data_IF_608150118367
#
_entry.id   IF_608150118367
#
_cell.length_a   1.000
_cell.length_b   1.000
_cell.length_c   1.000
_cell.angle_alpha   90.00
_cell.angle_beta   90.00
_cell.angle_gamma   90.00
#
_symmetry.space_group_name_H-M   'P 1'
#
loop_
_entity.id
_entity.type
_entity.pdbx_description
1 polymer ?
#
# COMPACT_ATOMS: atom_id res chain seq x y z
N UNK A 1 34.59 -22.78 12.80
CA UNK A 1 33.38 -22.38 12.09
C UNK A 1 32.72 -21.04 13.04
N UNK A 2 32.89 -20.19 11.67
CA UNK A 2 32.84 -19.26 12.59
C UNK A 2 31.46 -18.52 12.19
N UNK A 3 30.22 -18.12 12.98
CA UNK A 3 28.84 -17.84 13.03
C UNK A 3 28.88 -17.02 11.83
N UNK A 4 27.69 -17.79 10.94
CA UNK A 4 27.64 -16.39 10.09
C UNK A 4 27.25 -15.38 10.19
N UNK A 5 28.10 -14.00 10.06
CA UNK A 5 27.70 -13.06 10.92
C UNK A 5 26.50 -12.04 9.65
N UNK A 6 26.07 -11.34 10.92
CA UNK A 6 25.14 -10.33 10.05
C UNK A 6 25.43 -9.83 9.28
N UNK A 7 25.47 -9.83 8.01
CA UNK A 7 25.80 -9.28 6.77
C UNK A 7 25.42 -7.68 7.09
N UNK A 8 25.88 -6.78 6.91
CA UNK A 8 25.27 -5.24 8.00
C UNK A 8 24.29 -4.92 6.74
N UNK A 9 23.27 -4.91 6.83
CA UNK A 9 22.25 -4.54 6.09
C UNK A 9 21.85 -2.72 5.92
N UNK A 10 22.07 -2.40 4.86
CA UNK A 10 21.15 -1.00 4.98
C UNK A 10 20.25 -0.66 5.59
N UNK A 11 19.63 -1.25 6.37
CA UNK A 11 17.96 -1.09 7.16
C UNK A 11 18.11 -1.53 8.46
N UNK A 12 18.14 -0.55 9.64
CA UNK A 12 18.12 -0.61 10.40
C UNK A 12 16.19 -1.06 10.92
N UNK A 13 15.91 -2.40 11.63
CA UNK A 13 14.25 -2.98 11.62
C UNK A 13 13.90 -2.88 13.18
N UNK A 14 13.52 -2.56 13.33
CA UNK A 14 12.90 -2.38 14.87
C UNK A 14 11.81 -3.09 14.62
N UNK A 15 11.53 -4.48 15.83
CA UNK A 15 10.04 -5.10 15.35
C UNK A 15 9.30 -5.12 17.05
N UNK A 16 7.89 -4.65 17.01
CA UNK A 16 6.94 -4.47 17.89
C UNK A 16 5.98 -5.26 17.55
N UNK A 17 6.00 -6.43 18.57
CA UNK A 17 4.40 -7.29 18.24
C UNK A 17 3.59 -7.49 19.46
N UNK A 18 2.47 -7.08 19.25
CA UNK A 18 1.36 -7.15 19.92
C UNK A 18 1.24 -8.93 20.11
N UNK A 19 0.68 -9.34 20.99
CA UNK A 19 0.12 -10.88 21.44
C UNK A 19 -0.79 -11.14 20.55
N UNK A 20 -1.02 -12.37 20.10
CA UNK A 20 -1.36 -12.74 18.92
C UNK A 20 -1.73 -12.27 17.48
N UNK A 21 -0.96 -11.63 17.35
CA UNK A 21 -0.15 -11.01 16.12
C UNK A 21 -0.37 -11.84 14.56
N UNK A 22 -1.68 -11.95 13.72
CA UNK A 22 -1.83 -12.67 13.12
C UNK A 22 -1.45 -11.52 11.41
N UNK A 23 -1.43 -10.59 11.84
CA UNK A 23 -0.92 -9.70 10.39
C UNK A 23 0.77 -9.27 10.87
N UNK A 24 1.02 -8.40 9.93
CA UNK A 24 2.42 -7.63 9.89
C UNK A 24 2.34 -6.75 9.18
N UNK A 25 3.00 -6.09 9.32
CA UNK A 25 3.33 -4.79 8.31
C UNK A 25 4.72 -4.25 8.31
N UNK A 26 4.89 -3.66 7.44
CA UNK A 26 6.46 -2.63 7.24
C UNK A 26 6.19 -1.32 7.04
N UNK A 27 6.48 -0.38 8.34
CA UNK A 27 6.14 1.16 8.30
C UNK A 27 7.74 1.53 8.34
N UNK A 28 7.38 2.49 6.85
CA UNK A 28 9.55 3.47 7.39
C UNK A 28 9.08 4.30 8.55
N UNK A 29 10.22 4.35 8.56
CA UNK A 29 10.76 5.94 9.13
C UNK A 29 11.60 6.40 8.52
N UNK A 30 10.94 7.30 8.10
CA UNK A 30 11.84 8.45 6.96
C UNK A 30 10.91 7.99 5.72
N UNK A 31 11.67 8.73 4.75
CA UNK A 31 11.43 8.50 3.18
C UNK A 31 11.95 7.27 2.29
N UNK A 32 10.98 7.06 1.77
CA UNK A 32 11.29 5.30 1.42
C UNK A 32 10.80 6.01 -0.75
N UNK A 33 12.11 6.08 -1.37
CA UNK A 33 11.90 6.45 -2.84
C UNK A 33 11.01 5.47 -3.70
N UNK A 34 10.74 4.20 -3.69
CA UNK A 34 9.95 3.02 -4.26
C UNK A 34 10.85 2.26 -5.01
N UNK A 35 12.48 2.86 -5.00
CA UNK A 35 13.36 1.54 -5.56
C UNK A 35 12.98 0.12 -5.90
N UNK A 36 13.32 -0.44 -7.12
CA UNK A 36 12.88 -1.79 -7.15
C UNK A 36 14.12 -2.92 -6.61
N UNK A 37 15.29 -2.51 -6.68
CA UNK A 37 16.36 -2.93 -6.28
C UNK A 37 16.45 -2.78 -4.53
N UNK A 38 16.21 -1.46 -4.50
CA UNK A 38 16.21 -1.50 -2.85
C UNK A 38 15.21 -2.07 -1.99
N UNK A 39 14.03 -2.14 -2.70
CA UNK A 39 12.70 -2.97 -2.08
C UNK A 39 13.56 -4.46 -2.10
N UNK A 40 13.52 -5.25 -2.98
CA UNK A 40 14.07 -6.38 -2.89
C UNK A 40 14.90 -6.70 -1.60
N UNK A 41 15.98 -5.68 -1.45
CA UNK A 41 16.63 -6.06 -0.78
C UNK A 41 16.12 -5.50 1.19
N UNK A 42 15.24 -4.71 1.10
CA UNK A 42 14.70 -4.45 1.94
C UNK A 42 13.98 -5.45 3.01
N UNK A 43 13.48 -6.30 1.18
CA UNK A 43 12.36 -7.43 2.04
C UNK A 43 13.23 -8.55 2.40
N UNK A 44 14.71 -8.84 1.83
CA UNK A 44 15.38 -9.70 2.68
C UNK A 44 15.45 -9.27 4.10
N UNK A 45 15.64 -8.30 4.53
CA UNK A 45 16.29 -7.68 5.80
C UNK A 45 14.99 -7.46 6.69
N UNK A 46 13.78 -7.50 6.14
CA UNK A 46 12.95 -8.03 7.11
C UNK A 46 12.45 -9.26 6.91
N UNK A 47 12.80 -10.11 5.88
CA UNK A 47 12.80 -11.75 6.33
C UNK A 47 13.43 -12.18 7.31
N UNK A 48 14.65 -11.58 7.54
CA UNK A 48 15.95 -11.99 8.44
C UNK A 48 15.32 -11.62 9.87
N UNK A 49 14.66 -10.39 9.50
CA UNK A 49 13.97 -9.63 11.18
C UNK A 49 13.02 -9.95 11.58
N UNK A 50 12.17 -11.42 11.06
CA UNK A 50 10.86 -11.62 11.28
C UNK A 50 10.90 -12.23 12.47
N UNK A 51 9.97 -12.15 13.81
CA UNK A 51 9.66 -12.91 14.50
C UNK A 51 9.81 -14.36 14.43
N UNK A 52 10.12 -14.61 15.62
CA UNK A 52 10.24 -16.20 15.64
C UNK A 52 8.61 -16.83 15.97
N UNK A 53 8.62 -18.08 15.15
CA UNK A 53 7.41 -18.76 15.32
C UNK A 53 6.28 -17.81 14.96
N UNK A 54 6.49 -16.97 14.25
CA UNK A 54 5.12 -15.97 13.66
C UNK A 54 4.99 -16.49 12.17
N UNK A 55 4.00 -16.71 11.62
CA UNK A 55 3.42 -16.94 10.31
C UNK A 55 2.13 -15.57 10.61
N UNK A 56 2.42 -14.39 9.69
CA UNK A 56 1.51 -13.55 9.30
C UNK A 56 0.43 -14.27 8.34
N UNK A 57 -1.08 -13.67 8.08
CA UNK A 57 -1.78 -14.39 7.44
C UNK A 57 -1.51 -13.16 6.01
N UNK A 58 -1.55 -11.93 6.33
CA UNK A 58 -0.88 -11.15 5.63
C UNK A 58 -0.02 -9.76 6.21
N UNK A 59 0.96 -9.54 4.81
CA UNK A 59 2.29 -8.68 4.93
C UNK A 59 1.59 -7.41 4.38
N UNK A 60 1.70 -6.64 4.97
CA UNK A 60 1.35 -5.24 4.63
C UNK A 60 2.62 -4.39 4.51
N UNK A 61 2.42 -3.81 2.96
CA UNK A 61 3.30 -2.67 2.58
C UNK A 61 2.34 -1.49 2.24
N UNK A 62 3.76 -0.16 2.02
CA UNK A 62 2.95 0.79 2.12
C UNK A 62 2.74 1.39 0.46
N UNK A 63 1.84 2.32 0.06
CA UNK A 63 1.75 3.25 -0.80
C UNK A 63 2.82 3.19 -1.96
N UNK A 64 2.94 2.84 -2.67
CA UNK A 64 4.12 3.60 -3.88
C UNK A 64 5.05 2.53 -2.87
N UNK A 65 5.22 1.33 -2.52
CA UNK A 65 6.46 0.72 -1.97
C UNK A 65 7.37 0.43 -3.11
N UNK A 66 6.59 0.24 -4.18
CA UNK A 66 7.07 0.15 -5.80
C UNK A 66 7.19 1.86 -6.38
N UNK A 67 8.58 2.08 -7.45
CA UNK A 67 7.78 2.86 -8.59
C UNK A 67 8.36 1.87 -9.91
N UNK A 68 7.36 1.75 -10.56
CA UNK A 68 7.58 0.97 -12.14
C UNK A 68 7.61 2.08 -13.41
N UNK A 69 8.34 1.56 -14.14
CA UNK A 69 8.45 2.67 -15.46
C UNK A 69 7.04 3.00 -15.75
N UNK A 70 6.89 4.20 -16.32
CA UNK A 70 5.52 4.44 -17.60
C UNK A 70 5.42 3.68 -18.67
N UNK A 71 4.80 2.60 -18.81
CA UNK A 71 4.95 2.34 -20.41
C UNK A 71 4.92 2.99 -21.56
N UNK A 72 6.19 2.87 -22.35
CA UNK A 72 6.43 3.81 -23.66
C UNK A 72 5.87 3.62 -24.51
N UNK A 73 4.92 2.88 -24.61
CA UNK A 73 4.12 2.70 -25.56
C UNK A 73 2.44 3.68 -25.36
N UNK A 74 2.51 3.89 -23.73
CA UNK A 74 0.88 4.34 -23.95
C UNK A 74 1.41 5.94 -23.30
N UNK A 75 0.97 6.69 -24.56
CA UNK A 75 0.94 7.90 -24.53
C UNK A 75 0.15 8.69 -23.67
N UNK A 76 0.20 10.14 -23.35
CA UNK A 76 -0.47 10.95 -22.55
C UNK A 76 -2.26 11.13 -22.88
N UNK A 77 -1.93 11.54 -24.67
CA UNK A 77 -3.32 10.94 -25.57
C UNK A 77 -4.00 9.57 -25.45
N UNK A 78 -3.69 8.54 -25.23
CA UNK A 78 -3.57 7.24 -25.48
C UNK A 78 -4.38 6.96 -24.12
N UNK A 79 -4.86 7.25 -22.83
CA UNK A 79 -5.47 7.45 -21.68
C UNK A 79 -7.18 7.47 -22.33
N UNK A 80 -7.35 9.05 -22.69
CA UNK A 80 -8.73 9.15 -23.33
C UNK A 80 -9.29 9.68 -21.68
N UNK A 81 -10.65 8.92 -21.60
CA UNK A 81 -11.43 9.54 -20.31
C UNK A 81 -10.27 8.65 -19.09
N UNK A 82 -9.35 9.68 -18.09
CA UNK A 82 -8.67 9.29 -17.30
C UNK A 82 -9.50 8.78 -16.09
N UNK A 83 -11.50 9.34 -15.99
CA UNK A 83 -11.93 8.96 -15.22
C UNK A 83 -12.30 7.63 -15.10
N UNK A 84 -12.37 7.19 -16.64
CA UNK A 84 -13.19 5.60 -17.20
C UNK A 84 -12.15 4.99 -18.02
N UNK A 85 -11.01 5.31 -17.89
CA UNK A 85 -9.62 4.49 -18.77
C UNK A 85 -10.64 3.15 -19.32
N UNK A 86 -10.13 2.85 -20.65
CA UNK A 86 -10.02 1.79 -21.35
C UNK A 86 -9.50 0.66 -20.75
N UNK A 87 -9.72 -0.67 -20.72
CA UNK A 87 -9.40 -1.59 -20.46
C UNK A 87 -7.88 -1.88 -20.80
N UNK A 88 -7.69 -1.30 -21.99
CA UNK A 88 -6.08 -1.80 -22.63
C UNK A 88 -5.26 -0.59 -22.16
N UNK A 89 -5.39 0.68 -22.01
CA UNK A 89 -5.05 1.26 -20.51
C UNK A 89 -4.43 0.82 -19.33
N UNK A 90 -5.47 0.86 -18.90
CA UNK A 90 -5.06 -0.32 -17.29
C UNK A 90 -4.24 -1.59 -17.91
N UNK A 91 -4.22 -2.39 -18.35
CA UNK A 91 -3.59 -3.76 -18.84
C UNK A 91 -2.21 -3.44 -18.72
N UNK A 92 -1.79 -2.50 -20.10
CA UNK A 92 -0.62 -1.82 -20.40
C UNK A 92 0.17 -1.46 -18.98
N UNK A 93 -1.17 -1.06 -17.50
CA UNK A 93 -0.19 -0.43 -16.95
C UNK A 93 -0.12 -1.66 -15.81
N UNK A 94 -0.68 -2.27 -15.50
CA UNK A 94 -0.71 -3.79 -14.98
C UNK A 94 0.22 -4.59 -15.44
N UNK A 95 0.76 -4.67 -16.69
CA UNK A 95 1.99 -5.47 -17.03
C UNK A 95 3.06 -4.97 -16.52
N UNK A 96 2.91 -3.43 -16.84
CA UNK A 96 4.77 -3.20 -16.36
C UNK A 96 4.64 -2.86 -14.46
N UNK A 97 3.48 -2.71 -14.04
CA UNK A 97 3.72 -2.73 -12.83
C UNK A 97 4.22 -4.13 -12.53
N UNK A 98 3.84 -5.04 -13.45
CA UNK A 98 3.84 -6.84 -13.36
C UNK A 98 5.64 -7.40 -13.28
N UNK A 99 5.98 -6.80 -14.00
CA UNK A 99 7.41 -6.72 -14.62
C UNK A 99 7.95 -6.54 -13.62
N UNK A 100 7.79 -5.14 -13.16
CA UNK A 100 8.60 -4.35 -11.81
C UNK A 100 8.76 -5.63 -10.93
N UNK A 101 7.34 -6.00 -10.07
CA UNK A 101 7.25 -7.02 -8.74
C UNK A 101 8.10 -8.09 -9.17
N UNK A 102 7.48 -8.61 -10.45
CA UNK A 102 8.45 -10.01 -10.39
C UNK A 102 9.80 -10.31 -10.47
N UNK A 103 10.84 -8.76 -10.63
CA UNK A 103 11.97 -8.88 -10.48
C UNK A 103 12.29 -8.79 -8.89
N UNK A 104 11.30 -7.83 -8.12
CA UNK A 104 11.71 -7.84 -6.58
C UNK A 104 10.68 -9.16 -6.12
N UNK A 105 10.03 -9.56 -6.57
CA UNK A 105 9.20 -10.80 -5.55
C UNK A 105 9.90 -12.20 -6.07
N UNK A 106 10.96 -12.44 -6.73
CA UNK A 106 11.78 -13.32 -7.09
C UNK A 106 11.52 -14.47 -6.48
N UNK A 107 11.74 -16.10 -7.21
CA UNK A 107 11.70 -16.74 -6.42
C UNK A 107 12.68 -16.86 -4.78
N UNK A 108 13.55 -16.55 -5.11
CA UNK A 108 14.20 -16.18 -3.70
C UNK A 108 13.13 -15.59 -2.76
N UNK A 109 12.57 -13.81 -3.06
CA UNK A 109 12.73 -13.50 -2.13
C UNK A 109 10.61 -14.37 -1.90
N UNK A 110 9.96 -14.66 -2.84
CA UNK A 110 9.38 -15.49 -2.23
C UNK A 110 9.01 -16.69 -1.96
N UNK A 111 10.25 -17.53 -1.72
CA UNK A 111 10.44 -18.45 -1.00
C UNK A 111 10.44 -17.83 0.50
N UNK A 112 11.28 -16.89 0.97
CA UNK A 112 11.37 -16.27 2.11
C UNK A 112 9.98 -15.91 2.81
N UNK A 113 8.97 -15.08 1.86
CA UNK A 113 8.05 -14.75 2.35
C UNK A 113 6.89 -15.69 2.61
N UNK A 114 6.61 -16.44 1.60
CA UNK A 114 5.79 -17.70 1.55
C UNK A 114 5.87 -18.33 3.31
N UNK A 115 7.16 -18.54 3.66
CA UNK A 115 7.17 -18.80 5.43
C UNK A 115 6.44 -18.02 6.49
N UNK A 116 6.46 -16.68 5.63
CA UNK A 116 6.51 -15.37 7.19
C UNK A 116 4.87 -15.39 6.77
N UNK A 117 4.44 -15.38 5.42
CA UNK A 117 2.75 -14.32 5.21
C UNK A 117 2.62 -15.12 4.14
N UNK A 118 0.79 -15.29 4.01
CA UNK A 118 -0.28 -16.13 3.43
C UNK A 118 -0.29 -15.04 2.22
N UNK A 119 -0.06 -13.93 2.80
CA UNK A 119 -0.18 -12.83 1.12
C UNK A 119 0.06 -11.64 1.72
N UNK A 120 0.95 -10.60 0.36
CA UNK A 120 1.93 -9.78 0.63
C UNK A 120 0.76 -8.52 0.07
N UNK A 121 0.66 -7.78 0.94
CA UNK A 121 -0.27 -6.33 -0.16
C UNK A 121 0.76 -5.05 -0.03
N UNK A 122 0.95 -4.54 -1.26
CA UNK A 122 2.03 -3.25 -1.54
C UNK A 122 1.55 -2.26 -2.74
N UNK A 123 1.58 -1.02 -2.40
CA UNK A 123 1.95 0.30 -3.75
C UNK A 123 2.74 -0.37 -4.52
N UNK A 124 2.02 0.02 -6.00
CA UNK A 124 2.93 0.13 -6.87
C UNK A 124 2.71 1.67 -7.53
N UNK A 125 3.48 2.60 -7.85
CA UNK A 125 3.46 3.83 -8.39
C UNK A 125 4.31 4.00 -9.44
N UNK A 126 3.34 4.93 -10.58
CA UNK A 126 4.11 5.21 -11.39
C UNK A 126 3.63 6.80 -12.42
N UNK A 127 4.23 7.32 -12.95
CA UNK A 127 4.49 8.42 -13.50
C UNK A 127 5.02 8.77 -14.89
N UNK A 128 4.18 9.65 -15.69
CA UNK A 128 4.74 9.81 -17.27
C UNK A 128 5.48 11.12 -17.03
N UNK A 129 5.65 11.82 -15.89
CA UNK A 129 7.03 12.98 -15.70
C UNK A 129 6.78 13.03 -14.02
N UNK A 130 8.21 12.52 -13.77
CA UNK A 130 8.47 12.38 -12.31
C UNK A 130 7.81 13.44 -11.59
N UNK A 131 7.12 13.57 -10.84
CA UNK A 131 6.50 14.14 -9.16
C UNK A 131 5.54 14.89 -10.03
N UNK A 132 4.76 15.42 -10.92
CA UNK A 132 3.67 16.12 -11.82
C UNK A 132 2.24 15.15 -11.49
N UNK A 133 1.82 15.97 -10.77
CA UNK A 133 0.16 14.90 -10.42
C UNK A 133 -0.39 15.40 -11.46
N UNK A 134 -0.51 16.59 -12.25
CA UNK A 134 -1.24 16.65 -13.34
C UNK A 134 -0.64 16.11 -14.81
N UNK A 135 0.14 15.61 -14.92
CA UNK A 135 0.10 14.62 -16.25
C UNK A 135 -0.09 12.98 -15.67
N UNK A 136 -0.34 12.53 -16.69
CA UNK A 136 -0.34 11.00 -16.94
C UNK A 136 0.23 10.26 -15.06
N UNK A 137 -0.12 9.66 -14.47
CA UNK A 137 0.42 9.13 -13.39
C UNK A 137 -0.87 7.79 -12.91
N UNK A 138 -0.14 6.67 -12.37
CA UNK A 138 -1.35 5.14 -11.62
C UNK A 138 -0.62 5.05 -10.40
N UNK A 139 -1.23 4.89 -9.67
CA UNK A 139 -1.73 4.55 -7.97
C UNK A 139 -1.85 3.12 -7.91
N UNK A 140 -1.26 2.03 -8.03
CA UNK A 140 -1.40 0.65 -8.08
C UNK A 140 -1.14 0.06 -6.84
N UNK A 141 -2.21 -1.03 -6.55
CA UNK A 141 -2.12 -1.80 -4.86
C UNK A 141 -2.37 -3.17 -5.62
N UNK A 142 -1.69 -4.49 -4.78
CA UNK A 142 -1.78 -5.78 -5.61
C UNK A 142 -1.68 -6.13 -3.70
N UNK A 143 -2.52 -7.42 -3.97
CA UNK A 143 -2.53 -8.10 -3.38
C UNK A 143 -1.72 -9.40 -3.95
N UNK A 144 -0.88 -10.04 -3.70
CA UNK A 144 0.23 -11.30 -3.80
C UNK A 144 0.45 -12.24 -3.45
N UNK A 145 -0.03 -13.57 -3.33
CA UNK A 145 0.26 -14.77 -2.99
C UNK A 145 1.59 -15.15 -3.61
N UNK A 146 2.28 -15.46 -2.11
CA UNK A 146 3.73 -15.69 -2.36
C UNK A 146 4.13 -17.18 -2.79
N UNK A 147 3.23 -18.11 -2.46
CA UNK A 147 3.56 -19.39 -2.96
C UNK A 147 3.28 -19.57 -4.11
N UNK A 148 2.14 -19.16 -4.72
CA UNK A 148 2.26 -19.18 -6.69
C UNK A 148 2.70 -18.00 -7.22
N UNK A 149 2.58 -16.89 -6.44
CA UNK A 149 3.17 -15.31 -7.62
C UNK A 149 2.03 -15.20 -8.36
N UNK A 150 0.44 -15.70 -8.14
CA UNK A 150 -0.59 -14.88 -8.65
C UNK A 150 -0.94 -13.60 -7.54
N UNK A 151 -1.31 -12.42 -8.45
CA UNK A 151 -1.17 -11.27 -7.67
C UNK A 151 -3.08 -10.53 -8.48
N UNK A 152 -3.72 -9.98 -7.40
CA UNK A 152 -4.71 -9.47 -7.90
C UNK A 152 -4.69 -8.25 -7.90
N UNK A 153 -4.56 -7.54 -9.24
CA UNK A 153 -4.17 -5.84 -9.53
C UNK A 153 -5.66 -4.98 -8.78
N UNK A 154 -5.68 -3.71 -8.24
CA UNK A 154 -6.24 -2.43 -8.47
C UNK A 154 -5.64 -1.67 -8.18
N UNK A 155 -6.15 -0.56 -7.40
CA UNK A 155 -5.55 0.99 -7.31
C UNK A 155 -6.53 2.11 -7.03
N UNK A 156 -6.04 3.36 -7.05
CA UNK A 156 -6.52 4.31 -6.38
C UNK A 156 -8.26 4.74 -7.09
N UNK A 157 -8.97 4.38 -6.88
CA UNK A 157 -10.06 4.87 -7.11
C UNK A 157 -11.15 6.47 -6.86
N UNK A 158 -10.25 7.06 -5.65
CA UNK A 158 -10.68 8.37 -5.64
C UNK A 158 -9.78 9.17 -5.25
N UNK A 159 -9.28 9.95 -6.52
CA UNK A 159 -7.70 10.63 -6.60
C UNK A 159 -8.30 11.88 -5.26
N UNK A 160 -7.43 12.83 -4.99
CA UNK A 160 -7.63 14.04 -4.35
C UNK A 160 -8.13 14.73 -5.49
N UNK A 161 -8.47 16.39 -5.60
CA UNK A 161 -8.93 16.94 -6.67
C UNK A 161 -7.60 18.02 -7.28
N UNK A 162 -6.51 17.39 -6.48
CA UNK A 162 -5.07 18.03 -7.76
C UNK A 162 -4.85 16.96 -8.69
N UNK A 163 -5.01 15.36 -8.22
CA UNK A 163 -4.64 14.39 -8.78
C UNK A 163 -5.36 13.84 -10.09
N UNK A 164 -6.93 14.62 -9.67
CA UNK A 164 -7.86 14.49 -10.55
C UNK A 164 -7.53 13.99 -12.18
N UNK A 165 -6.81 15.58 -12.52
CA UNK A 165 -6.54 15.37 -14.32
C UNK A 165 -5.38 14.47 -14.72
N UNK A 166 -4.52 14.12 -13.71
CA UNK A 166 -3.73 13.10 -13.94
C UNK A 166 -3.90 11.47 -13.56
N UNK A 167 -4.73 11.44 -12.91
CA UNK A 167 -5.20 9.84 -12.48
C UNK A 167 -5.27 9.25 -13.39
N UNK A 168 -4.63 8.02 -13.70
CA UNK A 168 -5.49 6.96 -14.60
C UNK A 168 -6.50 6.44 -13.72
N UNK A 169 -7.40 6.90 -13.41
CA UNK A 169 -8.41 6.39 -12.06
C UNK A 169 -8.85 4.74 -12.19
N UNK A 170 -8.82 3.67 -11.20
CA UNK A 170 -9.37 2.36 -11.21
C UNK A 170 -10.55 2.76 -10.68
N UNK A 171 -11.40 2.49 -12.18
CA UNK A 171 -13.52 2.56 -12.45
C UNK A 171 -13.71 1.68 -11.67
N UNK A 172 -13.18 0.75 -12.13
CA UNK A 172 -13.57 -1.05 -11.19
C UNK A 172 -13.21 -1.18 -10.22
N UNK A 173 -14.48 -0.67 -9.20
CA UNK A 173 -14.39 -0.97 -7.69
C UNK A 173 -14.67 -2.34 -7.13
N UNK A 174 -15.28 -2.99 -8.09
CA UNK A 174 -14.97 -4.65 -7.55
C UNK A 174 -13.55 -5.04 -7.00
N UNK A 175 -12.89 -4.25 -7.98
CA UNK A 175 -11.08 -4.93 -7.86
C UNK A 175 -10.41 -4.54 -6.64
N UNK A 176 -11.17 -3.56 -5.54
CA UNK A 176 -10.71 -3.74 -4.20
C UNK A 176 -10.99 -4.69 -3.28
N UNK A 177 -11.88 -5.62 -3.57
CA UNK A 177 -12.31 -6.14 -2.76
C UNK A 177 -11.94 -8.24 -3.28
N UNK A 178 -10.65 -8.74 -2.74
CA UNK A 178 -10.25 -9.85 -2.76
C UNK A 178 -10.29 -10.73 -2.28
N UNK A 179 -10.24 -12.10 -2.49
CA UNK A 179 -10.42 -13.25 -1.55
C UNK A 179 -8.77 -14.14 -1.57
N UNK A 180 -8.18 -13.58 -0.54
CA UNK A 180 -6.69 -14.37 0.04
C UNK A 180 -6.26 -14.37 0.71
N UNK A 181 -5.13 -15.55 1.00
CA UNK A 181 -5.16 -16.29 2.07
C UNK A 181 -6.20 -17.17 2.92
N UNK A 182 -7.36 -17.31 2.36
CA UNK A 182 -8.45 -17.96 3.10
C UNK A 182 -9.48 -16.26 3.83
N UNK A 183 -8.95 -15.12 3.43
CA UNK A 183 -9.84 -13.82 4.51
C UNK A 183 -10.45 -13.15 2.90
N UNK A 184 -11.67 -12.45 3.24
CA UNK A 184 -12.21 -11.75 2.62
C UNK A 184 -11.24 -10.31 2.63
N UNK A 185 -10.51 -9.57 2.00
CA UNK A 185 -9.98 -8.19 2.38
C UNK A 185 -10.72 -7.21 1.03
N UNK A 186 -10.56 -6.10 1.71
CA UNK A 186 -10.96 -4.90 0.95
C UNK A 186 -9.47 -3.98 1.45
N UNK A 187 -9.01 -3.69 -0.06
CA UNK A 187 -7.55 -3.10 -0.30
C UNK A 187 -7.79 -1.50 -0.38
N UNK A 188 -7.49 -0.52 -0.31
CA UNK A 188 -7.37 0.60 -0.31
C UNK A 188 -6.28 1.25 -0.93
N UNK A 189 -6.12 1.72 -1.71
CA UNK A 189 -5.18 3.40 -2.11
C UNK A 189 -5.44 4.03 -1.01
N UNK A 190 -3.71 4.98 -0.99
CA UNK A 190 -3.99 6.22 -0.11
C UNK A 190 -5.26 6.97 0.11
N UNK A 191 -5.86 7.59 -0.47
CA UNK A 191 -7.31 8.89 -0.85
C UNK A 191 -8.32 8.01 -0.63
N UNK A 192 -8.26 6.58 -0.90
CA UNK A 192 -9.58 5.84 -1.06
C UNK A 192 -10.30 5.97 0.11
N UNK A 193 -9.49 5.79 1.26
CA UNK A 193 -9.98 5.98 2.56
C UNK A 193 -11.07 7.23 2.86
N UNK A 194 -11.12 8.21 2.03
CA UNK A 194 -11.54 9.56 2.39
C UNK A 194 -13.04 9.42 1.47
N UNK A 195 -13.29 7.96 0.81
CA UNK A 195 -14.69 7.55 0.41
C UNK A 195 -15.56 7.68 1.80
N UNK A 196 -15.26 6.98 2.98
CA UNK A 196 -15.39 6.83 4.61
C UNK A 196 -15.50 8.56 4.66
N UNK A 197 -15.15 9.22 4.51
CA UNK A 197 -15.07 10.54 5.25
C UNK A 197 -16.20 11.07 5.09
N UNK A 198 -17.16 11.59 6.49
CA UNK A 198 -18.53 12.35 6.37
C UNK A 198 -18.32 13.60 5.63
N UNK A 199 -17.12 14.91 5.77
CA UNK A 199 -16.28 15.51 4.77
C UNK A 199 -16.68 15.14 3.71
N UNK A 200 -16.11 14.52 2.67
CA UNK A 200 -16.26 13.90 1.74
C UNK A 200 -17.21 13.78 1.34
N UNK A 201 -18.38 12.78 1.36
CA UNK A 201 -19.35 12.94 1.09
C UNK A 201 -20.91 13.75 0.92
N UNK A 202 -20.22 14.68 2.12
CA UNK A 202 -20.80 16.19 2.10
C UNK A 202 -20.88 17.10 0.81
N UNK A 203 -19.50 17.03 0.41
CA UNK A 203 -18.80 17.73 -0.43
C UNK A 203 -19.06 17.20 -1.73
N UNK A 204 -19.01 15.58 -1.98
CA UNK A 204 -18.99 15.07 -3.35
C UNK A 204 -20.07 15.45 -4.19
N UNK A 205 -20.59 15.24 -5.07
CA UNK A 205 -21.03 16.17 -6.54
C UNK A 205 -20.94 15.09 -7.71
N UNK A 206 -22.20 15.00 -8.44
CA UNK A 206 -21.96 13.69 -9.86
C UNK A 206 -20.92 12.40 -9.95
N UNK A 207 -20.01 12.71 -10.50
CA UNK A 207 -19.46 10.95 -10.70
C UNK A 207 -18.89 10.59 -8.71
N UNK A 208 -18.42 11.55 -8.15
CA UNK A 208 -17.72 11.47 -6.71
C UNK A 208 -18.85 11.14 -5.96
N UNK A 209 -19.91 11.52 -6.23
CA UNK A 209 -21.06 11.24 -5.24
C UNK A 209 -21.51 9.79 -5.69
N UNK A 210 -21.18 9.30 -6.75
CA UNK A 210 -21.64 8.01 -7.11
C UNK A 210 -20.91 7.09 -7.04
N UNK A 211 -19.39 7.34 -7.08
CA UNK A 211 -18.32 6.62 -6.24
C UNK A 211 -18.30 6.29 -5.05
N UNK A 212 -18.41 7.28 -3.98
CA UNK A 212 -18.62 7.10 -2.82
C UNK A 212 -19.99 5.92 -2.32
N UNK A 213 -20.78 6.36 -2.65
CA UNK A 213 -22.49 5.81 -2.60
C UNK A 213 -22.17 4.45 -2.84
N UNK A 214 -21.67 3.82 -4.37
CA UNK A 214 -21.73 2.54 -4.67
C UNK A 214 -20.56 1.66 -4.18
N UNK A 215 -19.47 2.35 -3.67
CA UNK A 215 -18.19 2.27 -2.72
C UNK A 215 -18.63 1.40 -1.73
N UNK A 216 -19.52 2.35 -0.62
CA UNK A 216 -20.01 2.07 0.45
C UNK A 216 -20.72 1.11 0.52
N UNK A 217 -22.02 0.94 -0.60
CA UNK A 217 -22.71 -0.02 -0.48
C UNK A 217 -21.98 -1.55 -0.43
N UNK A 218 -21.08 -1.69 -1.83
CA UNK A 218 -19.94 -3.16 -2.02
C UNK A 218 -19.60 -3.21 -0.55
N UNK A 219 -19.08 -2.25 0.21
CA UNK A 219 -18.65 -2.62 0.98
C UNK A 219 -19.31 -2.78 2.50
N UNK A 220 -20.57 -2.81 2.55
CA UNK A 220 -21.64 -3.43 3.22
C UNK A 220 -21.91 -5.02 3.05
N UNK A 221 -22.33 -4.89 1.58
CA UNK A 221 -22.33 -5.65 1.23
C UNK A 221 -22.19 -7.11 0.83
N UNK A 222 -20.45 -6.79 0.87
CA UNK A 222 -19.22 -7.80 0.50
C UNK A 222 -18.95 -8.12 1.97
N UNK A 223 -18.90 -7.48 2.97
CA UNK A 223 -18.56 -7.02 4.52
C UNK A 223 -17.25 -7.70 4.48
N UNK A 224 -15.77 -7.53 4.23
CA UNK A 224 -14.53 -7.62 4.03
C UNK A 224 -14.43 -8.16 6.13
N UNK A 225 -13.60 -9.25 5.67
CA UNK A 225 -13.06 -9.71 7.12
C UNK A 225 -11.75 -8.44 7.52
N UNK A 226 -11.15 -8.01 6.26
CA UNK A 226 -10.30 -7.13 7.03
C UNK A 226 -9.81 -6.13 5.77
N UNK A 227 -9.71 -4.57 6.28
CA UNK A 227 -9.12 -3.54 5.66
C UNK A 227 -7.78 -3.48 5.53
N UNK A 228 -7.47 -3.69 4.25
CA UNK A 228 -5.71 -3.51 4.30
C UNK A 228 -5.93 -1.83 3.23
N UNK A 229 -5.33 -0.95 4.03
CA UNK A 229 -4.92 0.16 3.50
C UNK A 229 -3.25 1.11 2.90
N UNK A 230 -3.33 1.55 2.53
CA UNK A 230 -1.95 1.45 1.81
C UNK A 230 -1.40 3.37 1.55
N UNK A 231 -1.40 3.85 2.65
CA UNK A 231 -0.52 5.30 2.90
C UNK A 231 0.83 5.28 1.72
N UNK A 232 0.57 6.66 1.18
CA UNK A 232 1.79 7.15 1.31
C UNK A 232 3.12 7.94 2.25
N UNK A 233 2.98 9.26 2.79
CA UNK A 233 3.58 9.63 3.78
C UNK A 233 2.75 10.06 4.74
N UNK A 234 2.46 10.36 5.69
CA UNK A 234 2.33 11.37 7.01
C UNK A 234 2.89 11.04 7.92
N UNK A 235 3.08 12.01 8.95
CA UNK A 235 3.43 12.00 10.69
C UNK A 235 2.89 12.22 11.56
N UNK A 236 1.34 11.97 11.11
CA UNK A 236 0.53 12.43 12.48
C UNK A 236 -1.07 11.36 11.63
N UNK A 237 -1.84 11.07 12.53
CA UNK A 237 -3.02 10.23 12.38
C UNK A 237 -4.11 10.89 12.03
N UNK A 238 -3.86 12.20 12.48
CA UNK A 238 -5.31 13.10 12.10
C UNK A 238 -5.66 13.25 10.51
N UNK A 239 -4.58 13.18 9.67
CA UNK A 239 -5.13 13.06 8.23
C UNK A 239 -6.44 11.75 7.88
N UNK A 240 -6.16 10.84 8.85
CA UNK A 240 -6.98 9.76 8.45
C UNK A 240 -8.00 9.55 9.09
N UNK A 241 -8.29 10.17 10.32
CA UNK A 241 -8.89 9.74 11.69
C UNK A 241 -10.44 9.67 11.31
N UNK A 242 -10.64 11.14 9.96
CA UNK A 242 -12.22 11.28 9.59
C UNK A 242 -12.77 10.35 8.96
N UNK A 243 -11.79 9.39 7.81
CA UNK A 243 -11.84 8.52 7.23
C UNK A 243 -11.93 7.00 8.25
N UNK A 244 -11.28 6.62 8.88
CA UNK A 244 -11.54 5.81 9.92
C UNK A 244 -12.34 5.78 10.88
N UNK A 245 -13.10 6.91 11.06
CA UNK A 245 -14.29 7.36 11.96
C UNK A 245 -15.35 6.84 11.17
N UNK A 246 -15.70 7.36 10.23
CA UNK A 246 -16.29 7.35 9.01
C UNK A 246 -16.63 5.86 8.86
N UNK A 247 -15.21 5.20 8.41
CA UNK A 247 -15.35 3.39 8.26
C UNK A 247 -15.79 2.91 9.43
N UNK A 248 -15.61 2.72 10.43
CA UNK A 248 -16.14 2.45 11.47
C UNK A 248 -17.50 2.51 12.03
N UNK A 249 -18.27 3.59 11.68
CA UNK A 249 -19.72 3.62 11.46
C UNK A 249 -20.21 2.71 10.61
N UNK A 250 -19.71 2.58 9.07
CA UNK A 250 -19.89 2.39 7.76
C UNK A 250 -19.92 0.64 8.08
N UNK A 251 -19.51 0.16 8.59
CA UNK A 251 -18.62 -0.78 9.20
C UNK A 251 -18.64 -1.31 10.20
N UNK A 252 -19.18 -1.52 11.58
CA UNK A 252 -19.01 -1.64 12.59
C UNK A 252 -18.37 -3.21 13.19
N UNK A 253 -17.50 -2.68 14.25
CA UNK A 253 -16.66 -3.73 14.08
C UNK A 253 -15.70 -4.82 12.97
N UNK A 254 -15.63 -4.14 11.82
CA UNK A 254 -14.41 -4.22 10.73
C UNK A 254 -13.20 -4.27 11.30
N UNK A 255 -12.16 -5.19 10.87
CA UNK A 255 -10.60 -4.92 11.47
C UNK A 255 -10.03 -4.61 10.50
N UNK A 256 -9.19 -3.24 10.48
CA UNK A 256 -8.44 -2.33 9.46
C UNK A 256 -6.59 -2.58 9.86
N UNK A 257 -5.82 -2.37 8.72
CA UNK A 257 -4.58 -2.42 9.50
C UNK A 257 -3.96 -1.39 7.90
N UNK A 258 -2.80 -0.61 8.41
CA UNK A 258 -2.03 0.24 7.20
C UNK A 258 -0.60 0.23 7.74
N UNK A 259 0.09 0.23 6.73
CA UNK A 259 1.60 0.55 6.48
C UNK A 259 1.97 1.61 5.65
N UNK A 260 2.91 2.35 6.22
CA UNK A 260 3.13 4.08 5.48
C UNK A 260 4.52 4.45 5.65
N UNK A 261 4.52 5.65 5.27
CA UNK A 261 5.95 6.17 5.93
C UNK A 261 5.46 7.53 6.81
N UNK A 262 6.18 7.22 7.80
CA UNK A 262 6.19 8.37 8.84
C UNK A 262 7.55 9.34 8.57
N UNK A 263 6.72 10.24 7.97
CA UNK A 263 7.78 11.71 7.60
C UNK A 263 7.04 12.80 7.26
N UNK A 264 7.69 14.20 7.49
CA UNK A 264 7.07 15.42 6.85
C UNK A 264 7.80 15.78 6.57
N UNK A 265 7.68 16.16 4.96
CA UNK A 265 8.51 17.18 3.97
C UNK A 265 9.24 18.12 4.41
N UNK A 266 10.28 17.84 4.98
CA UNK A 266 10.92 18.94 5.70
C UNK A 266 10.60 19.77 6.98
N UNK A 267 10.31 19.10 8.01
CA UNK A 267 9.93 19.63 8.98
C UNK A 267 9.70 18.21 10.05
N UNK A 268 9.50 18.87 11.55
CA UNK A 268 9.23 18.01 12.57
C UNK A 268 8.21 17.21 12.97
N UNK A 269 8.15 16.00 13.00
CA UNK A 269 7.06 15.55 12.92
C UNK A 269 5.66 15.66 13.79
N UNK A 270 4.59 16.11 13.58
CA UNK A 270 3.34 16.59 14.10
C UNK A 270 2.99 15.48 15.34
N UNK A 271 3.39 13.91 15.10
CA UNK A 271 2.82 13.15 16.46
C UNK A 271 4.15 12.43 16.32
N UNK A 272 3.77 11.26 17.22
CA UNK A 272 4.80 10.51 17.61
C UNK A 272 4.34 9.08 16.51
N UNK A 273 5.31 8.54 16.00
CA UNK A 273 5.50 7.06 15.36
C UNK A 273 4.45 6.24 16.25
N UNK A 274 4.80 6.10 17.61
CA UNK A 274 3.72 5.34 18.01
C UNK A 274 2.33 5.41 18.17
N UNK A 275 1.95 7.05 17.96
CA UNK A 275 0.76 7.67 18.18
C UNK A 275 0.17 7.13 16.52
N UNK A 276 1.01 7.06 15.53
CA UNK A 276 0.58 7.01 14.08
C UNK A 276 0.73 5.25 14.24
N UNK A 277 1.78 4.39 14.35
CA UNK A 277 1.09 3.02 14.63
C UNK A 277 -0.15 2.40 15.43
N UNK A 278 -0.49 2.92 16.62
CA UNK A 278 -1.43 3.21 17.19
C UNK A 278 -3.02 3.18 16.62
N UNK A 279 -2.90 4.27 15.84
CA UNK A 279 -4.40 4.89 15.29
C UNK A 279 -4.15 4.04 14.06
N UNK A 280 -3.41 3.46 13.11
CA UNK A 280 -3.37 3.09 11.73
C UNK A 280 -3.89 1.49 11.64
N UNK A 281 -3.97 1.03 12.96
CA UNK A 281 -4.79 -0.69 12.86
C UNK A 281 -5.72 -0.01 14.15
N UNK A 282 -6.68 -1.50 14.09
CA UNK A 282 -7.62 -2.13 15.15
C UNK A 282 -7.31 -3.47 15.55
N UNK A 283 -6.33 -4.25 15.02
CA UNK A 283 -5.97 -5.49 15.09
C UNK A 283 -4.67 -5.53 15.76
N UNK A 284 -4.38 -6.73 16.23
CA UNK A 284 -3.20 -7.04 16.79
C UNK A 284 -2.29 -7.54 16.16
N UNK A 285 -0.96 -6.96 15.45
CA UNK A 285 -0.15 -6.30 14.01
C UNK A 285 1.24 -6.80 14.92
N UNK A 286 2.31 -6.88 13.33
CA UNK A 286 3.84 -7.10 13.78
C UNK A 286 4.28 -6.04 13.07
N UNK A 287 4.59 -5.35 14.06
CA UNK A 287 4.96 -3.90 13.50
C UNK A 287 6.61 -3.62 12.69
N UNK A 288 6.90 -3.99 11.84
CA UNK A 288 8.21 -3.92 11.35
C UNK A 288 8.87 -2.43 10.92
N UNK A 289 9.05 -1.55 11.89
CA UNK A 289 9.30 -0.57 11.91
C UNK A 289 11.03 -0.37 10.88
N UNK A 290 10.78 0.44 10.09
CA UNK A 290 12.35 0.21 8.82
C UNK A 290 12.94 1.98 8.94
N UNK A 291 14.20 1.72 8.84
CA UNK A 291 14.95 3.16 9.19
C UNK A 291 15.80 2.90 7.94
N UNK A 292 16.26 3.31 6.93
CA UNK A 292 17.46 3.37 6.22
C UNK A 292 19.05 3.63 6.84
N UNK A 293 20.05 3.19 6.92
CA UNK A 293 20.80 3.74 7.68
C UNK A 293 21.21 4.94 6.69
N UNK A 294 22.22 5.87 7.11
CA UNK A 294 22.67 7.20 6.00
C UNK A 294 23.74 6.26 5.69
N UNK A 295 23.92 5.97 3.83
CA UNK A 295 25.01 6.02 3.69
C UNK A 295 26.14 7.13 4.16
N UNK A 296 27.35 6.62 4.06
CA UNK A 296 28.32 7.70 4.11
C UNK A 296 28.94 8.42 3.05
N UNK A 297 29.31 9.29 3.10
CA UNK A 297 29.09 10.35 1.85
C UNK A 297 30.14 10.19 1.49
N UNK A 298 31.01 9.05 1.70
CA UNK A 298 32.54 8.64 0.76
C UNK A 298 32.36 7.05 0.41
N UNK A 299 31.28 6.46 0.28
CA UNK A 299 30.87 5.23 0.00
C UNK A 299 30.18 5.53 -1.61
#
# INVERSE_FOLDING_TARGET
MIPAGDAETSFKITVKADEDARIARVFHDGEWPGDPAEAGALLDAVCRRWPKDVKADVLVLCGGFLRFRWPDRLKRWDIGDNLNPSKATLDMLYQEAEKCFRQVFDGRIRAKLRRQAGVVTFGADSHYLVDDWYFPHAELVFAMDPDTGEAWPTGKSYPNPRQQQGLVRIADLESHFVRAAGKDLMLLSCHDLSLFSPRSYHNARGWRRETIERFRQMARERKPELIVWHPHKSDTPRTWIPGLGGLRKELPGVSYISAGMYHNDGASPRASMDSVLKHTKNVPAVDLIVRRKKRDPDD
#
